data_IF_232603756443
#
_entry.id   IF_232603756443
#
_cell.length_a   1.000
_cell.length_b   1.000
_cell.length_c   1.000
_cell.angle_alpha   90.00
_cell.angle_beta   90.00
_cell.angle_gamma   90.00
#
_symmetry.space_group_name_H-M   'P 1'
#
loop_
_entity.id
_entity.type
_entity.pdbx_description
1 polymer ?
#
# COMPACT_ATOMS: atom_id res chain seq x y z
N UNK A 1 7.31 -7.88 12.80
CA UNK A 1 7.07 -6.93 11.96
C UNK A 1 6.42 -7.36 10.79
N UNK A 2 5.37 -6.41 10.32
CA UNK A 2 5.29 -6.06 8.55
C UNK A 2 6.59 -5.81 8.15
N UNK A 3 6.93 -6.65 6.76
CA UNK A 3 8.05 -6.67 6.00
C UNK A 3 8.60 -7.82 5.93
N UNK A 4 8.77 -8.30 7.71
CA UNK A 4 9.38 -9.45 7.14
C UNK A 4 8.56 -10.64 6.63
N UNK A 5 9.20 -11.83 6.54
CA UNK A 5 9.50 -13.11 6.16
C UNK A 5 7.59 -13.73 6.52
N UNK A 6 7.08 -14.28 6.30
CA UNK A 6 5.53 -14.52 6.31
C UNK A 6 4.63 -13.65 6.45
N UNK A 7 4.97 -11.95 6.26
CA UNK A 7 4.12 -11.02 5.98
C UNK A 7 3.21 -11.44 4.88
N UNK A 8 3.26 -11.81 3.83
CA UNK A 8 2.67 -12.55 2.87
C UNK A 8 1.89 -13.58 3.69
N UNK A 9 1.96 -14.82 3.80
CA UNK A 9 1.27 -15.57 4.45
C UNK A 9 0.15 -15.26 5.23
N UNK A 10 0.60 -14.35 6.26
CA UNK A 10 -0.26 -13.60 7.43
C UNK A 10 -1.21 -12.42 6.47
N UNK A 11 -0.88 -11.86 5.46
CA UNK A 11 -1.97 -11.03 4.85
C UNK A 11 -3.02 -12.33 3.96
N UNK A 12 -2.40 -13.18 3.39
CA UNK A 12 -3.54 -13.80 2.87
C UNK A 12 -4.24 -14.55 4.06
N UNK A 13 -3.70 -15.18 5.06
CA UNK A 13 -4.83 -15.59 5.69
C UNK A 13 -5.94 -14.48 6.09
N UNK A 14 -5.07 -13.18 6.96
CA UNK A 14 -6.32 -12.03 7.17
C UNK A 14 -7.23 -11.97 6.41
N UNK A 15 -7.10 -11.53 4.53
CA UNK A 15 -7.64 -11.54 3.69
C UNK A 15 -8.90 -12.60 3.94
N UNK A 16 -8.43 -14.05 3.67
CA UNK A 16 -9.25 -15.11 3.84
C UNK A 16 -10.46 -15.07 4.91
N UNK A 17 -9.65 -14.77 5.83
CA UNK A 17 -10.27 -14.84 6.93
C UNK A 17 -11.66 -13.31 6.87
N UNK A 18 -11.35 -12.55 6.56
CA UNK A 18 -12.41 -11.47 6.44
C UNK A 18 -13.34 -11.97 5.20
N UNK A 19 -13.26 -12.25 4.34
CA UNK A 19 -13.47 -12.99 2.82
C UNK A 19 -14.64 -13.70 3.31
N UNK A 20 -14.73 -14.61 4.81
CA UNK A 20 -15.35 -15.90 5.04
C UNK A 20 -16.12 -15.60 5.96
N UNK A 21 -16.70 -14.37 6.39
CA UNK A 21 -17.73 -14.08 7.25
C UNK A 21 -18.99 -14.44 6.74
N UNK A 22 -19.33 -15.08 7.31
CA UNK A 22 -21.12 -15.37 7.06
C UNK A 22 -21.84 -14.01 7.04
N UNK A 23 -22.97 -13.99 6.19
CA UNK A 23 -24.62 -13.10 6.33
C UNK A 23 -23.70 -11.43 6.28
N UNK A 24 -22.52 -11.38 5.89
CA UNK A 24 -21.74 -10.11 5.66
C UNK A 24 -22.09 -10.06 4.24
N UNK A 25 -22.64 -9.06 2.73
CA UNK A 25 -22.23 -9.12 1.96
C UNK A 25 -21.08 -8.09 1.55
N UNK A 26 -20.29 -8.56 1.06
CA UNK A 26 -18.85 -8.21 0.55
C UNK A 26 -19.30 -7.50 -0.66
N UNK A 27 -18.92 -5.78 -0.89
CA UNK A 27 -18.56 -5.15 -1.40
C UNK A 27 -17.54 -4.41 -2.16
N UNK A 28 -16.95 -4.15 -3.44
CA UNK A 28 -16.01 -3.36 -3.86
C UNK A 28 -14.66 -4.26 -2.80
N UNK A 29 -13.77 -2.58 -2.86
CA UNK A 29 -12.31 -4.25 -1.99
C UNK A 29 -12.22 -4.45 -0.63
N UNK A 30 -12.41 -5.80 -0.48
CA UNK A 30 -12.81 -6.35 0.85
C UNK A 30 -12.04 -7.20 1.02
N UNK A 31 -10.97 -7.56 2.68
CA UNK A 31 -9.81 -8.47 2.98
C UNK A 31 -9.58 -6.89 3.73
N UNK A 32 -8.07 -7.93 4.14
CA UNK A 32 -7.09 -6.60 5.10
C UNK A 32 -6.48 -5.52 3.94
N UNK A 33 -6.60 -4.38 4.62
CA UNK A 33 -6.27 -3.16 3.28
C UNK A 33 -4.85 -2.51 3.71
N UNK A 34 -4.02 -2.38 3.19
CA UNK A 34 -2.25 -2.22 3.61
C UNK A 34 -2.30 -0.44 3.73
N UNK A 35 -3.12 0.30 4.20
CA UNK A 35 -3.24 1.51 3.93
C UNK A 35 -2.38 2.11 4.49
N UNK A 36 -1.06 2.66 4.14
CA UNK A 36 -0.03 3.04 4.87
C UNK A 36 0.20 4.01 5.96
N UNK A 37 -1.08 4.91 5.31
CA UNK A 37 -0.75 6.21 6.09
C UNK A 37 -2.20 6.16 7.24
N UNK A 38 -2.67 5.61 7.33
CA UNK A 38 -3.47 4.86 8.24
C UNK A 38 -3.79 4.22 9.31
N UNK A 39 -2.21 3.73 9.20
CA UNK A 39 -2.22 2.69 10.49
C UNK A 39 -0.78 3.21 10.40
N UNK A 40 -0.45 2.90 12.29
CA UNK A 40 0.61 3.51 12.96
C UNK A 40 1.58 2.21 12.39
N UNK A 41 1.89 0.60 12.47
CA UNK A 41 2.49 -0.25 12.17
C UNK A 41 3.23 0.07 11.13
N UNK A 42 2.05 0.41 9.84
CA UNK A 42 2.31 0.19 8.47
C UNK A 42 3.72 1.66 8.63
N UNK A 43 2.99 3.11 9.13
CA UNK A 43 3.86 4.45 8.98
C UNK A 43 5.25 4.01 10.09
N UNK A 44 5.10 3.56 10.97
CA UNK A 44 6.33 3.01 11.72
C UNK A 44 7.56 2.41 11.03
N UNK A 45 6.83 1.39 10.42
CA UNK A 45 7.64 0.10 8.93
C UNK A 45 7.93 0.91 8.16
N UNK A 46 7.67 2.19 7.52
CA UNK A 46 8.37 2.84 6.61
C UNK A 46 9.68 3.67 7.22
N UNK A 47 9.54 4.24 8.22
CA UNK A 47 10.15 4.87 9.21
C UNK A 47 11.87 3.95 9.35
N UNK A 48 11.03 2.71 9.67
CA UNK A 48 12.48 1.79 9.57
C UNK A 48 13.11 0.57 8.84
N UNK A 49 12.15 1.72 7.41
CA UNK A 49 12.68 0.86 6.05
C UNK A 49 12.64 -0.71 6.06
N UNK A 50 11.54 -0.87 6.73
CA UNK A 50 10.99 -2.80 6.77
C UNK A 50 10.52 -3.16 5.35
N UNK A 51 9.92 -1.95 4.68
CA UNK A 51 9.43 -2.03 3.35
C UNK A 51 9.32 -1.41 2.45
N UNK A 52 9.54 -1.83 1.05
CA UNK A 52 9.36 -0.66 0.25
C UNK A 52 7.66 -0.85 -0.91
N UNK A 53 7.49 0.45 -1.79
CA UNK A 53 6.90 -0.08 -2.84
C UNK A 53 6.71 -1.34 -3.18
N UNK A 54 7.75 -1.95 -3.76
CA UNK A 54 7.55 -2.82 -4.52
C UNK A 54 6.89 -4.35 -3.51
N UNK A 55 7.48 -4.37 -2.33
CA UNK A 55 7.12 -5.50 -1.36
C UNK A 55 5.42 -4.74 -1.08
N UNK A 56 4.84 -3.44 -0.71
CA UNK A 56 3.87 -3.30 -0.79
C UNK A 56 3.08 -4.17 -2.41
N UNK A 57 3.61 -3.61 -3.28
CA UNK A 57 2.91 -4.26 -4.44
C UNK A 57 2.93 -5.66 -4.91
N UNK A 58 4.09 -6.22 -4.20
CA UNK A 58 3.68 -7.56 -3.83
C UNK A 58 2.57 -8.35 -2.97
N UNK A 59 2.48 -7.65 -1.62
CA UNK A 59 1.34 -7.98 -0.86
C UNK A 59 0.08 -7.68 -1.76
N UNK A 60 0.07 -5.83 -2.30
CA UNK A 60 -1.27 -6.87 -2.93
C UNK A 60 -1.81 -7.59 -4.00
N UNK A 61 -1.09 -8.70 -3.93
CA UNK A 61 -1.51 -10.14 -4.67
C UNK A 61 -1.70 -10.88 -4.03
N UNK A 62 -1.96 -10.69 -2.21
CA UNK A 62 -2.79 -11.57 -0.84
C UNK A 62 -3.42 -10.25 -0.69
N UNK A 63 -3.78 -8.83 -0.40
CA UNK A 63 -4.17 -7.93 0.37
C UNK A 63 -5.56 -8.10 -0.11
N UNK A 64 -6.78 -6.67 0.62
CA UNK A 64 -7.94 -6.99 -0.10
C UNK A 64 -7.97 -5.64 -1.01
N UNK A 65 -7.22 -4.61 -1.75
CA UNK A 65 -7.31 -3.32 -1.96
C UNK A 65 -6.49 -2.94 -3.14
N UNK A 66 -4.97 -3.53 -2.43
CA UNK A 66 -3.77 -2.94 -3.64
C UNK A 66 -2.60 -2.15 -2.98
N UNK A 67 -2.11 -1.20 -3.48
CA UNK A 67 -1.17 0.26 -3.14
C UNK A 67 -2.66 1.42 -2.70
N UNK A 68 -2.06 1.40 -1.54
CA UNK A 68 -3.22 2.33 -0.44
C UNK A 68 -2.68 3.73 0.38
N UNK A 69 -2.95 4.65 -0.02
CA UNK A 69 -2.39 5.59 0.68
C UNK A 69 -0.38 5.70 0.70
N UNK A 70 -0.35 5.36 -0.45
CA UNK A 70 0.99 5.11 -0.14
C UNK A 70 2.03 6.72 -0.35
N UNK A 71 2.56 7.28 0.32
CA UNK A 71 3.38 8.72 0.60
C UNK A 71 4.27 8.29 -0.32
N UNK A 72 4.13 9.80 -1.38
CA UNK A 72 5.17 9.55 -2.32
C UNK A 72 6.14 11.11 -2.56
N UNK A 73 6.94 11.22 -3.16
CA UNK A 73 7.56 12.59 -3.51
C UNK A 73 6.72 13.42 -4.42
N UNK A 74 6.78 14.74 -3.96
CA UNK A 74 5.91 16.11 -4.47
C UNK A 74 6.15 15.97 -5.92
N UNK A 75 7.55 15.60 -6.08
CA UNK A 75 7.91 16.08 -7.40
C UNK A 75 7.99 14.37 -8.68
N UNK A 76 7.23 13.35 -7.65
CA UNK A 76 7.56 12.11 -8.43
C UNK A 76 7.17 12.63 -9.43
N UNK A 77 7.69 11.60 -10.87
CA UNK A 77 7.33 12.15 -12.42
C UNK A 77 6.29 11.16 -13.09
N UNK A 78 5.83 11.83 -13.42
CA UNK A 78 4.19 10.86 -14.36
C UNK A 78 4.90 9.51 -14.50
N UNK A 79 5.87 9.07 -15.35
CA UNK A 79 6.37 8.47 -16.03
C UNK A 79 6.68 7.20 -14.88
N UNK A 80 6.53 7.26 -13.69
CA UNK A 80 7.04 6.64 -13.10
C UNK A 80 5.73 6.09 -12.26
N UNK A 81 5.09 7.05 -11.92
CA UNK A 81 3.44 6.97 -11.56
C UNK A 81 2.89 5.95 -12.52
N UNK A 82 3.16 6.11 -13.84
CA UNK A 82 2.64 5.49 -14.82
C UNK A 82 2.99 3.91 -14.66
N UNK A 83 4.18 3.87 -14.60
CA UNK A 83 4.84 2.67 -14.49
C UNK A 83 4.23 2.02 -13.24
N UNK A 84 4.39 2.25 -12.32
CA UNK A 84 3.72 1.25 -11.19
C UNK A 84 2.28 1.20 -11.31
N UNK A 85 1.41 1.89 -12.03
CA UNK A 85 0.04 1.99 -12.62
C UNK A 85 -0.11 0.37 -13.27
N UNK A 86 0.96 0.25 -14.15
CA UNK A 86 0.84 -0.76 -15.09
C UNK A 86 1.34 -1.93 -14.39
N UNK A 87 2.02 -2.20 -13.42
CA UNK A 87 2.39 -3.24 -12.78
C UNK A 87 1.38 -3.72 -11.90
N UNK A 88 0.71 -2.64 -11.33
CA UNK A 88 -0.48 -3.35 -10.24
C UNK A 88 -1.74 -3.39 -11.76
N UNK A 89 -2.14 -2.99 -12.55
CA UNK A 89 -2.38 -3.32 -13.74
C UNK A 89 -2.52 -4.38 -13.97
N UNK A 90 -1.59 -4.82 -14.42
CA UNK A 90 -0.64 -6.16 -14.76
C UNK A 90 -0.97 -7.04 -13.62
N UNK A 91 -0.70 -7.26 -12.40
CA UNK A 91 -1.20 -8.02 -11.55
C UNK A 91 -2.67 -7.95 -11.04
N UNK A 92 -3.48 -7.20 -11.08
CA UNK A 92 -5.27 -7.28 -11.14
C UNK A 92 -6.03 -8.09 -12.41
N UNK A 93 -5.18 -8.22 -13.31
CA UNK A 93 -5.39 -8.71 -14.59
C UNK A 93 -5.16 -10.08 -14.16
N UNK A 94 -3.89 -10.79 -14.34
CA UNK A 94 -3.40 -11.73 -13.71
C UNK A 94 -4.13 -12.63 -12.90
N UNK A 95 -4.58 -12.01 -11.72
CA UNK A 95 -5.45 -12.75 -10.59
C UNK A 95 -6.61 -12.73 -10.23
N UNK A 96 -7.48 -12.25 -11.71
CA UNK A 96 -8.57 -11.85 -11.48
C UNK A 96 -8.98 -11.10 -10.53
N UNK A 97 -8.41 -9.93 -9.71
CA UNK A 97 -8.58 -9.43 -8.50
C UNK A 97 -8.58 -7.98 -8.91
N UNK A 98 -9.84 -6.99 -8.16
CA UNK A 98 -9.84 -5.82 -8.51
C UNK A 98 -8.53 -5.02 -7.43
N UNK A 99 -7.77 -4.35 -7.83
CA UNK A 99 -6.44 -3.60 -7.49
C UNK A 99 -6.66 -2.19 -7.40
N UNK A 100 -6.63 -1.32 -6.72
CA UNK A 100 -6.24 0.40 -6.51
C UNK A 100 -4.68 0.58 -6.25
N UNK A 101 -4.72 1.82 -6.92
CA UNK A 101 -3.21 2.69 -6.50
C UNK A 101 -3.83 3.99 -5.93
N UNK A 102 -3.88 4.40 -4.92
CA UNK A 102 -3.78 5.48 -3.79
C UNK A 102 -2.67 6.11 -3.52
N UNK A 103 -2.06 7.01 -4.23
CA UNK A 103 -0.70 7.47 -3.87
C UNK A 103 -1.00 8.91 -3.74
N UNK A 104 -0.07 9.24 -2.51
CA UNK A 104 -0.14 10.63 -1.77
C UNK A 104 1.33 11.29 -2.52
N UNK A 105 1.69 12.25 -3.32
CA UNK A 105 2.25 12.59 -3.82
C UNK A 105 2.55 14.06 -2.84
N UNK A 106 3.80 14.13 -1.52
CA UNK A 106 3.78 14.88 -0.56
C UNK A 106 4.40 16.20 -1.37
N UNK A 107 4.01 17.39 -1.12
CA UNK A 107 4.34 18.32 -1.73
C UNK A 107 5.74 18.92 -0.99
N UNK A 108 6.46 19.73 -1.40
CA UNK A 108 7.88 19.92 -0.76
C UNK A 108 8.39 18.81 0.19
N UNK A 109 8.14 17.23 -0.52
CA UNK A 109 9.41 16.38 0.39
C UNK A 109 9.90 15.42 -0.97
N UNK A 110 11.16 15.42 -0.47
CA UNK A 110 11.83 13.78 -1.30
C UNK A 110 11.82 12.55 -0.52
N UNK A 111 11.90 11.73 -1.48
CA UNK A 111 12.15 10.49 -1.02
C UNK A 111 13.37 10.27 0.41
N UNK A 112 12.67 9.44 1.25
CA UNK A 112 13.07 9.40 2.71
C UNK A 112 12.83 10.30 3.51
N UNK A 113 12.31 11.78 3.25
CA UNK A 113 12.24 12.57 4.12
C UNK A 113 11.13 11.95 5.17
N UNK A 114 10.32 12.84 5.84
CA UNK A 114 9.19 12.54 6.54
C UNK A 114 8.31 13.33 6.27
N UNK A 115 6.78 12.94 6.21
CA UNK A 115 5.44 13.96 5.54
C UNK A 115 4.85 14.43 6.64
N UNK A 116 4.50 15.28 6.20
CA UNK A 116 3.80 16.67 7.64
C UNK A 116 2.01 16.20 7.50
N UNK A 117 1.75 15.63 7.57
CA UNK A 117 0.10 15.66 7.53
C UNK A 117 -0.61 16.43 8.32
N UNK A 118 -1.32 17.28 8.16
CA UNK A 118 -2.49 18.26 9.09
C UNK A 118 -3.41 17.37 9.67
N UNK A 119 -3.20 16.26 9.36
CA UNK A 119 -4.83 15.78 9.89
C UNK A 119 -4.62 14.27 10.77
N UNK A 120 -5.64 14.77 12.15
CA UNK A 120 -5.49 13.13 12.88
C UNK A 120 -6.04 12.04 12.90
N UNK A 121 -6.05 12.08 11.07
CA UNK A 121 -6.40 10.78 10.63
C UNK A 121 -5.39 10.08 9.93
N UNK A 122 -4.35 10.50 9.44
CA UNK A 122 -3.05 10.37 9.12
C UNK A 122 -2.16 10.12 9.80
N UNK A 123 -1.39 9.29 10.07
CA UNK A 123 0.38 9.37 10.63
C UNK A 123 1.11 9.14 9.52
N UNK A 124 2.18 10.28 10.13
CA UNK A 124 3.05 10.78 9.20
C UNK A 124 4.71 9.82 9.33
N UNK A 125 4.71 9.23 7.71
CA UNK A 125 5.10 8.18 7.55
C UNK A 125 6.88 8.84 6.87
N UNK A 126 7.65 8.03 6.79
CA UNK A 126 8.55 7.98 5.63
C UNK A 126 8.22 7.95 3.79
N UNK A 127 8.68 9.17 3.22
CA UNK A 127 8.07 9.09 1.79
C UNK A 127 8.67 7.92 1.08
N UNK A 128 8.32 7.18 0.46
CA UNK A 128 8.53 6.01 -0.66
C UNK A 128 9.06 6.84 -1.67
N UNK A 129 9.97 5.65 -2.34
CA UNK A 129 11.03 5.77 -3.92
C UNK A 129 9.82 4.98 -4.45
N UNK A 130 9.23 5.60 -5.93
CA UNK A 130 8.93 4.79 -7.17
C UNK A 130 10.28 4.69 -8.07
N UNK A 131 10.93 3.24 -7.68
CA UNK A 131 12.18 3.16 -8.41
C UNK A 131 11.40 3.28 -10.37
N UNK A 132 12.15 3.74 -10.69
CA UNK A 132 12.02 4.19 -12.65
C UNK A 132 13.31 4.17 -13.48
#
# INVERSE_FOLDING_TARGET
YFGAAGSVEVSALLTKVFKSIQGVRLVGFSGLMLAVTEDLGLAEGTQKQYFDIRALLTYSAVCGIGLDTVPVAGNVKAESIAAIMRDTGTMAFRLNKPLTVRLFPTPNKNVGEMSEFESDDLCNCRVLEIPF
#
